data_IF_000111360479
#
_entry.id   IF_000111360479
#
_cell.length_a   1.000
_cell.length_b   1.000
_cell.length_c   1.000
_cell.angle_alpha   90.00
_cell.angle_beta   90.00
_cell.angle_gamma   90.00
#
_symmetry.space_group_name_H-M   'P 1'
#
loop_
_entity.id
_entity.type
_entity.pdbx_description
1 polymer ?
#
# COMPACT_ATOMS: atom_id res chain seq x y z
N UNK A 1 -9.21 3.21 20.81
CA UNK A 1 -8.61 4.56 20.80
C UNK A 1 -9.57 5.00 19.74
N UNK A 2 -9.31 6.51 19.59
CA UNK A 2 -10.17 7.03 18.56
C UNK A 2 -9.81 7.32 17.25
N UNK A 3 -9.88 7.57 16.18
CA UNK A 3 -9.10 7.30 14.70
C UNK A 3 -8.24 8.09 14.67
N UNK A 4 -8.75 9.51 14.94
CA UNK A 4 -7.80 10.94 15.01
C UNK A 4 -6.99 10.59 15.51
N UNK A 5 -7.09 10.12 17.16
CA UNK A 5 -5.34 10.07 17.91
C UNK A 5 -4.94 9.16 17.06
N UNK A 6 -5.15 8.04 16.23
CA UNK A 6 -3.94 7.13 15.83
C UNK A 6 -3.55 7.88 14.81
N UNK A 7 -3.97 8.38 13.60
CA UNK A 7 -3.27 9.36 12.64
C UNK A 7 -2.48 9.94 13.20
N UNK A 8 -3.21 11.02 14.06
CA UNK A 8 -1.90 11.71 15.21
C UNK A 8 -0.82 10.69 15.48
N UNK A 9 -1.17 10.21 16.25
CA UNK A 9 0.18 9.17 16.90
C UNK A 9 1.34 8.58 15.46
N UNK A 10 0.32 8.25 14.66
CA UNK A 10 1.18 7.60 12.90
C UNK A 10 2.11 9.19 12.25
N UNK A 11 1.26 9.97 12.36
CA UNK A 11 1.85 11.25 11.53
C UNK A 11 3.10 11.59 12.95
N UNK A 12 2.96 11.50 14.11
CA UNK A 12 4.34 11.81 14.92
C UNK A 12 5.45 10.82 14.89
N UNK A 13 5.17 9.59 14.75
CA UNK A 13 5.94 8.30 14.49
C UNK A 13 6.71 8.30 13.15
N UNK A 14 5.88 9.14 11.76
CA UNK A 14 7.15 8.91 10.48
C UNK A 14 7.85 9.90 10.18
N UNK A 15 7.51 11.13 11.40
CA UNK A 15 8.35 12.16 11.34
C UNK A 15 9.57 11.98 12.43
N UNK A 16 9.48 10.99 13.44
CA UNK A 16 10.69 10.49 14.07
C UNK A 16 12.08 10.06 13.26
N UNK A 17 13.44 10.55 13.45
CA UNK A 17 14.39 9.86 12.48
C UNK A 17 14.79 8.49 12.42
N UNK A 18 14.49 8.33 13.83
CA UNK A 18 14.25 6.56 13.99
C UNK A 18 13.40 5.47 13.21
N UNK A 19 12.55 6.78 12.57
CA UNK A 19 11.31 5.68 11.63
C UNK A 19 12.01 5.22 10.47
N UNK A 20 12.85 6.53 10.15
CA UNK A 20 13.83 6.55 8.46
C UNK A 20 14.92 5.65 8.79
N UNK A 21 15.28 5.81 9.47
CA UNK A 21 16.93 5.81 10.09
C UNK A 21 17.05 3.55 10.26
N UNK A 22 15.72 3.12 10.87
CA UNK A 22 15.85 1.78 11.14
C UNK A 22 17.00 1.07 12.16
N UNK A 23 16.73 1.89 13.14
CA UNK A 23 17.32 1.66 14.48
C UNK A 23 17.20 0.49 15.16
N UNK A 24 17.76 -1.06 14.37
CA UNK A 24 18.45 -1.98 14.25
C UNK A 24 19.14 -2.51 13.80
N UNK A 25 19.32 -3.94 13.43
CA UNK A 25 20.57 -4.28 12.89
C UNK A 25 20.63 -4.39 11.36
N UNK A 26 21.28 -4.39 10.51
CA UNK A 26 21.38 -4.35 9.29
C UNK A 26 20.80 -5.55 8.52
N UNK A 27 19.49 -5.50 8.16
CA UNK A 27 18.12 -6.38 7.90
C UNK A 27 16.66 -6.44 8.98
N UNK A 28 16.44 -4.89 9.67
CA UNK A 28 15.54 -5.19 9.94
C UNK A 28 14.70 -4.10 9.32
N UNK A 29 13.55 -4.83 8.70
CA UNK A 29 12.09 -4.83 7.78
C UNK A 29 11.31 -2.88 8.49
N UNK A 30 11.45 -2.31 7.59
CA UNK A 30 10.53 -0.78 7.82
C UNK A 30 9.30 -0.48 7.28
N UNK A 31 8.80 -2.01 7.15
CA UNK A 31 7.62 -2.28 6.83
C UNK A 31 6.36 -2.13 7.99
N UNK A 32 5.42 -1.46 7.75
CA UNK A 32 4.31 -1.03 8.83
C UNK A 32 2.85 -1.18 8.16
N UNK A 33 1.95 -1.26 9.12
CA UNK A 33 0.59 -1.39 8.51
C UNK A 33 -0.21 -0.22 9.49
N UNK A 34 -0.95 0.59 8.35
CA UNK A 34 -2.01 1.35 9.62
C UNK A 34 -3.18 0.72 9.32
N UNK A 35 -3.90 -0.44 9.98
CA UNK A 35 -4.97 -0.83 10.25
C UNK A 35 -6.17 0.00 10.33
N UNK A 36 -7.15 0.05 9.92
CA UNK A 36 -8.66 1.36 10.36
C UNK A 36 -10.01 0.50 10.06
N UNK A 37 -10.74 0.65 10.87
CA UNK A 37 -12.04 0.66 10.36
C UNK A 37 -12.62 0.95 9.13
N UNK A 38 -12.71 0.03 8.52
CA UNK A 38 -12.86 0.33 6.57
C UNK A 38 -14.28 1.29 6.23
N UNK A 39 -14.80 1.47 7.45
CA UNK A 39 -16.00 2.71 6.97
C UNK A 39 -15.54 4.04 7.68
N UNK A 40 -13.74 4.02 7.68
CA UNK A 40 -13.58 5.58 7.91
C UNK A 40 -12.72 5.58 6.76
N UNK A 41 -12.51 5.04 5.82
CA UNK A 41 -11.94 4.76 4.48
C UNK A 41 -11.84 6.88 4.09
N UNK A 42 -12.78 7.10 4.06
CA UNK A 42 -12.82 8.74 3.75
C UNK A 42 -11.87 9.62 4.38
N UNK A 43 -12.31 9.29 5.91
CA UNK A 43 -11.39 10.20 6.70
C UNK A 43 -9.81 10.02 6.89
N UNK A 44 -9.71 8.95 6.43
CA UNK A 44 -8.32 8.23 6.24
C UNK A 44 -7.29 8.97 5.04
N UNK A 45 -8.28 8.84 3.74
CA UNK A 45 -7.50 9.53 2.39
C UNK A 45 -7.47 10.92 2.65
N UNK A 46 -8.66 11.80 3.35
CA UNK A 46 -8.37 13.20 3.83
C UNK A 46 -6.85 13.45 4.67
N UNK A 47 -7.45 12.34 5.48
CA UNK A 47 -5.80 12.47 6.47
C UNK A 47 -4.24 12.25 5.46
N UNK A 48 -4.69 11.70 4.56
CA UNK A 48 -3.51 11.00 3.76
C UNK A 48 -2.84 11.96 2.82
N UNK A 49 -4.03 12.39 2.16
CA UNK A 49 -3.62 14.09 1.12
C UNK A 49 -3.27 15.09 1.74
N UNK A 50 -3.96 15.39 2.74
CA UNK A 50 -3.63 16.44 4.59
C UNK A 50 -1.69 16.21 4.48
N UNK A 51 -1.66 15.14 4.72
CA UNK A 51 0.03 15.10 5.08
C UNK A 51 0.83 15.46 4.09
N UNK A 52 0.51 14.83 2.50
CA UNK A 52 1.41 14.71 1.25
C UNK A 52 1.31 16.31 0.74
N UNK A 53 0.22 17.25 1.09
CA UNK A 53 -0.10 18.43 0.97
C UNK A 53 1.18 19.65 1.70
N UNK A 54 1.33 19.05 3.12
CA UNK A 54 1.79 19.29 4.09
C UNK A 54 3.55 19.42 4.08
N UNK A 55 3.75 17.84 3.67
CA UNK A 55 5.01 17.87 3.07
C UNK A 55 5.44 18.31 2.29
N UNK A 56 4.84 18.52 0.77
CA UNK A 56 4.87 19.04 -0.57
C UNK A 56 5.39 20.53 -0.42
N UNK A 57 4.94 21.65 0.75
CA UNK A 57 5.10 22.56 1.52
C UNK A 57 6.78 23.00 1.98
N UNK A 58 7.20 21.64 2.00
CA UNK A 58 9.05 21.50 2.26
C UNK A 58 9.19 21.96 3.94
N UNK A 59 8.00 21.63 4.88
CA UNK A 59 8.25 21.40 6.06
C UNK A 59 9.30 20.81 7.00
N UNK A 60 9.54 19.09 6.14
CA UNK A 60 9.93 17.96 6.19
C UNK A 60 11.10 17.78 5.95
N UNK A 61 12.03 17.00 6.37
CA UNK A 61 13.26 16.77 6.18
C UNK A 61 13.51 15.35 5.36
N UNK A 62 12.13 14.60 5.04
CA UNK A 62 12.16 13.96 4.08
C UNK A 62 10.88 13.74 2.77
N UNK A 63 11.01 12.95 1.93
CA UNK A 63 9.83 13.24 0.55
C UNK A 63 8.89 11.98 0.97
N UNK A 64 7.63 12.71 1.37
CA UNK A 64 6.07 11.85 1.29
C UNK A 64 5.80 11.28 0.25
N UNK A 65 6.03 10.11 -0.58
CA UNK A 65 5.95 9.40 -1.55
C UNK A 65 4.15 8.28 -1.27
N UNK A 66 2.87 9.06 -2.10
CA UNK A 66 1.87 8.22 -1.47
C UNK A 66 1.51 7.23 -3.10
N UNK A 67 1.55 6.34 -3.03
CA UNK A 67 1.20 5.11 -4.04
C UNK A 67 -0.07 4.64 -4.09
N UNK A 68 -0.83 5.44 -4.86
CA UNK A 68 -2.36 4.19 -4.75
C UNK A 68 -2.48 3.60 -5.53
N UNK A 69 -2.48 1.94 -4.93
CA UNK A 69 -2.63 1.01 -6.33
C UNK A 69 -3.71 0.75 -7.06
N UNK A 70 -4.76 1.21 -7.06
CA UNK A 70 -5.74 0.69 -7.99
C UNK A 70 -5.01 1.79 -8.55
N UNK A 71 -4.59 3.34 -8.72
CA UNK A 71 -4.21 4.38 -9.87
C UNK A 71 -3.02 3.57 -10.67
N UNK A 72 -2.26 3.22 -9.62
CA UNK A 72 -1.16 2.43 -10.54
C UNK A 72 -1.79 1.27 -11.74
N UNK A 73 -2.81 0.46 -11.13
CA UNK A 73 -3.29 -0.53 -11.77
C UNK A 73 -4.05 -0.31 -13.23
N UNK A 74 -4.71 1.03 -13.14
CA UNK A 74 -5.54 1.83 -14.34
C UNK A 74 -4.45 2.36 -15.01
N UNK A 75 -3.90 2.81 -14.34
CA UNK A 75 -2.48 3.63 -15.59
C UNK A 75 -2.33 2.54 -16.33
N UNK A 76 -1.60 1.91 -15.92
CA UNK A 76 -0.70 0.30 -16.67
C UNK A 76 -1.77 -0.33 -17.49
N UNK A 77 -3.13 -0.18 -17.07
CA UNK A 77 -4.12 -0.68 -18.33
C UNK A 77 -4.43 -0.12 -19.18
N UNK A 78 -4.26 1.67 -19.16
CA UNK A 78 -4.48 2.26 -20.03
C UNK A 78 -3.48 2.47 -21.36
N UNK A 79 -1.83 2.34 -20.43
CA UNK A 79 -0.76 2.34 -21.50
C UNK A 79 -0.57 1.57 -22.35
N UNK A 80 -1.18 0.28 -21.93
CA UNK A 80 -1.34 -0.74 -22.01
C UNK A 80 -2.81 -1.02 -23.27
N UNK A 81 -3.23 -0.27 -23.68
CA UNK A 81 -4.54 -0.05 -24.09
C UNK A 81 -5.60 -1.91 -23.74
N UNK A 82 -5.19 -1.91 -22.76
CA UNK A 82 -6.11 -3.76 -22.28
C UNK A 82 -7.58 -3.07 -21.31
N UNK A 83 -7.78 -1.32 -21.21
CA UNK A 83 -8.98 -1.36 -20.47
C UNK A 83 -10.24 -1.84 -21.64
N UNK A 84 -9.82 -1.75 -22.74
CA UNK A 84 -11.20 -3.35 -23.44
C UNK A 84 -11.37 -3.59 -23.45
N UNK A 85 -9.86 -4.62 -23.80
CA UNK A 85 -10.09 -5.89 -23.38
C UNK A 85 -10.81 -6.29 -21.88
N UNK A 86 -10.37 -5.37 -20.91
CA UNK A 86 -11.02 -5.84 -19.54
C UNK A 86 -12.65 -5.85 -19.53
N UNK A 87 -12.88 -4.83 -20.02
CA UNK A 87 -14.73 -4.84 -20.33
C UNK A 87 -15.32 -5.58 -21.03
N UNK A 88 -14.87 -6.44 -22.24
CA UNK A 88 -15.16 -7.34 -22.61
C UNK A 88 -15.01 -9.00 -22.41
N UNK A 89 -13.65 -8.77 -21.18
CA UNK A 89 -14.02 -10.21 -20.70
C UNK A 89 -15.49 -9.94 -18.96
N UNK A 90 -15.25 -8.66 -18.68
CA UNK A 90 -15.91 -9.19 -17.85
C UNK A 90 -17.36 -9.09 -17.97
N UNK A 91 -18.03 -8.46 -19.30
CA UNK A 91 -19.42 -9.09 -20.08
C UNK A 91 -19.66 -10.53 -20.03
N UNK A 92 -18.51 -10.93 -20.26
CA UNK A 92 -18.37 -12.50 -21.01
C UNK A 92 -18.28 -12.88 -19.94
N UNK A 93 -17.24 -12.91 -18.99
CA UNK A 93 -16.68 -13.89 -18.31
C UNK A 93 -16.97 -13.52 -16.42
N UNK A 94 -17.63 -12.41 -16.51
CA UNK A 94 -17.57 -11.97 -15.05
C UNK A 94 -15.74 -11.51 -14.67
N UNK A 95 -16.00 -10.72 -13.07
CA UNK A 95 -14.85 -10.42 -12.41
C UNK A 95 -13.47 -11.02 -12.27
N UNK A 96 -13.52 -12.68 -12.36
CA UNK A 96 -12.78 -13.49 -12.30
C UNK A 96 -11.73 -13.63 -13.11
N UNK A 97 -12.34 -13.56 -14.13
CA UNK A 97 -11.76 -13.31 -15.48
C UNK A 97 -10.49 -12.25 -15.88
N UNK A 98 -11.25 -10.53 -15.11
CA UNK A 98 -10.37 -9.85 -15.45
C UNK A 98 -9.27 -9.63 -14.20
N UNK A 99 -9.44 -10.60 -12.94
CA UNK A 99 -8.53 -10.92 -11.85
C UNK A 99 -7.05 -11.56 -12.45
N UNK A 100 -7.69 -12.51 -12.70
CA UNK A 100 -6.68 -13.45 -13.50
C UNK A 100 -5.78 -12.96 -15.08
N UNK A 101 -6.63 -12.04 -15.80
CA UNK A 101 -5.78 -11.29 -16.80
C UNK A 101 -5.04 -10.02 -16.54
N UNK A 102 -5.08 -9.12 -15.63
CA UNK A 102 -5.20 -8.30 -15.00
C UNK A 102 -3.45 -8.93 -13.93
N UNK A 103 -3.61 -9.79 -13.08
CA UNK A 103 -2.66 -10.31 -12.34
C UNK A 103 -1.37 -10.85 -13.29
N UNK A 104 -1.78 -11.35 -14.66
CA UNK A 104 -1.30 -11.82 -15.33
C UNK A 104 -0.20 -10.93 -15.96
N UNK A 105 -1.40 -9.81 -16.38
CA UNK A 105 -0.33 -8.85 -17.49
C UNK A 105 0.78 -8.28 -16.70
N UNK A 106 0.26 -7.71 -15.21
CA UNK A 106 1.13 -7.22 -14.65
C UNK A 106 1.97 -8.08 -13.84
N UNK A 107 2.34 -9.17 -13.51
CA UNK A 107 2.98 -10.25 -13.10
C UNK A 107 3.43 -10.09 -11.59
N UNK A 108 2.04 -9.87 -11.56
CA UNK A 108 1.47 -9.79 -9.61
C UNK A 108 1.87 -11.18 -8.83
N UNK A 109 2.70 -12.08 -9.34
CA UNK A 109 2.96 -13.45 -8.68
C UNK A 109 4.30 -13.10 -8.78
N UNK A 110 5.09 -12.58 -9.38
CA UNK A 110 6.44 -12.28 -9.70
C UNK A 110 7.01 -11.41 -8.93
N UNK A 111 8.13 -11.60 -8.27
CA UNK A 111 8.97 -10.54 -7.72
C UNK A 111 9.75 -9.35 -7.57
N UNK A 112 9.53 -8.90 -9.31
CA UNK A 112 9.60 -8.44 -10.00
C UNK A 112 8.45 -7.20 -10.47
N UNK A 113 7.34 -7.62 -9.77
CA UNK A 113 6.29 -7.14 -10.70
C UNK A 113 6.06 -5.85 -11.12
N UNK A 114 5.02 -5.59 -11.69
CA UNK A 114 5.33 -4.20 -12.66
C UNK A 114 4.70 -2.89 -11.94
N UNK A 115 4.21 -2.87 -10.35
CA UNK A 115 3.52 -2.28 -9.25
C UNK A 115 4.99 -1.89 -8.50
N UNK A 116 5.81 -3.25 -8.18
CA UNK A 116 7.14 -3.04 -7.26
C UNK A 116 7.85 -2.41 -7.81
N UNK A 117 7.88 -2.45 -9.67
CA UNK A 117 8.99 -1.18 -10.08
C UNK A 117 8.91 0.01 -10.12
N UNK A 118 7.27 0.28 -10.17
CA UNK A 118 6.99 1.77 -10.79
C UNK A 118 7.79 1.95 -9.15
N UNK A 119 6.92 1.83 -7.89
CA UNK A 119 7.26 1.74 -6.67
C UNK A 119 8.49 2.20 -6.65
N UNK A 120 9.48 1.48 -7.20
CA UNK A 120 10.97 1.68 -6.51
C UNK A 120 11.36 2.59 -7.88
N UNK A 121 11.09 3.11 -8.88
CA UNK A 121 11.61 4.04 -9.98
C UNK A 121 11.29 5.36 -9.23
N UNK A 122 9.97 5.45 -9.26
CA UNK A 122 9.77 6.94 -8.46
C UNK A 122 9.58 7.14 -6.92
N UNK A 123 10.58 6.11 -6.38
CA UNK A 123 10.48 6.61 -4.79
C UNK A 123 12.09 7.16 -4.51
N UNK A 124 12.25 8.63 -4.28
CA UNK A 124 13.87 9.15 -4.08
C UNK A 124 14.27 8.19 -2.56
N UNK A 125 15.88 8.03 -2.59
CA UNK A 125 16.57 7.83 -1.22
C UNK A 125 15.71 8.23 0.38
N UNK A 126 15.71 9.09 0.20
CA UNK A 126 14.97 9.79 1.65
C UNK A 126 13.84 10.45 1.48
N UNK A 127 12.88 8.99 1.83
CA UNK A 127 11.49 9.02 1.58
C UNK A 127 10.84 8.53 2.79
N UNK A 128 9.53 9.14 2.79
CA UNK A 128 8.49 7.72 3.59
C UNK A 128 7.58 7.24 2.36
N UNK A 129 7.12 6.05 2.44
CA UNK A 129 6.66 5.52 1.16
C UNK A 129 5.44 5.44 2.06
N UNK A 130 3.69 5.87 1.36
CA UNK A 130 2.61 5.72 1.99
C UNK A 130 1.81 4.71 0.84
N UNK A 131 1.68 3.63 1.04
CA UNK A 131 0.43 2.47 0.47
C UNK A 131 -0.41 2.60 0.60
N UNK A 132 -1.88 3.19 -0.28
CA UNK A 132 -3.18 3.57 -0.39
C UNK A 132 -3.88 2.19 -1.37
N UNK A 133 -5.22 2.53 -1.79
CA UNK A 133 -5.88 1.73 -2.48
C UNK A 133 -6.07 0.56 -2.35
N UNK A 134 -5.93 -0.68 -1.15
CA UNK A 134 -5.79 -1.87 -0.95
C UNK A 134 -7.50 -2.00 -1.25
N UNK A 135 -8.59 -1.31 -0.85
CA UNK A 135 -9.96 -1.33 -1.19
C UNK A 135 -10.15 -1.63 -2.04
N UNK A 136 -9.66 -0.51 -2.86
CA UNK A 136 -9.80 -0.35 -4.29
C UNK A 136 -9.66 -1.37 -4.98
N UNK A 137 -8.29 -1.73 -5.14
CA UNK A 137 -7.67 -3.15 -5.73
C UNK A 137 -8.89 -4.36 -5.03
N UNK A 138 -9.24 -4.61 -4.63
CA UNK A 138 -10.41 -5.61 -4.16
C UNK A 138 -11.09 -6.29 -5.32
N UNK A 139 -11.26 -7.47 -6.04
CA UNK A 139 -10.43 -8.79 -5.63
C UNK A 139 -9.31 -8.50 -6.48
N UNK A 140 -9.01 -7.84 -7.60
CA UNK A 140 -8.09 -7.43 -8.66
C UNK A 140 -6.37 -7.81 -8.14
N UNK A 141 -6.43 -7.46 -6.73
CA UNK A 141 -5.14 -7.73 -6.04
C UNK A 141 -5.65 -7.81 -4.73
N UNK A 142 -3.86 -8.79 -4.13
CA UNK A 142 -4.43 -9.07 -2.44
C UNK A 142 -3.33 -8.29 -2.01
N UNK A 143 -3.32 -7.89 -1.00
CA UNK A 143 -2.55 -6.99 0.18
C UNK A 143 -0.89 -7.86 0.53
N UNK A 144 -1.55 -9.22 0.85
CA UNK A 144 -0.35 -9.85 1.53
C UNK A 144 0.97 -10.28 -0.21
N UNK A 145 0.62 -10.35 -1.24
CA UNK A 145 0.92 -10.56 -2.45
C UNK A 145 1.93 -8.83 -2.27
N UNK A 146 1.28 -7.83 -2.73
CA UNK A 146 1.96 -7.05 -2.85
C UNK A 146 3.36 -6.37 -1.69
N UNK A 147 2.86 -6.56 -0.25
CA UNK A 147 3.78 -6.72 0.71
C UNK A 147 4.59 -7.53 0.60
N UNK A 148 4.60 -8.59 0.20
CA UNK A 148 5.57 -9.72 -0.22
C UNK A 148 6.52 -9.35 -0.97
N UNK A 149 6.24 -8.57 -2.32
CA UNK A 149 7.00 -8.89 -3.69
C UNK A 149 8.11 -7.57 -3.35
N UNK A 150 6.97 -6.23 -2.83
CA UNK A 150 8.22 -5.06 -2.23
C UNK A 150 9.05 -5.32 -0.72
N UNK A 151 8.82 -6.17 0.19
CA UNK A 151 9.66 -6.42 1.03
C UNK A 151 11.09 -7.22 0.06
N UNK A 152 10.52 -7.80 -0.91
CA UNK A 152 11.60 -8.48 -1.48
C UNK A 152 12.38 -7.68 -2.36
N UNK A 153 12.03 -6.66 -3.08
CA UNK A 153 12.58 -5.62 -3.96
C UNK A 153 12.99 -4.60 -2.98
N UNK A 154 12.33 -4.19 -2.27
CA UNK A 154 12.16 -2.76 -1.60
C UNK A 154 12.56 -2.43 -0.14
N UNK A 155 13.70 -2.57 0.46
CA UNK A 155 13.94 -1.81 1.50
C UNK A 155 14.93 -1.36 1.89
N UNK A 156 15.18 -0.36 1.17
CA UNK A 156 15.99 1.20 1.21
C UNK A 156 14.80 2.54 2.10
N UNK A 157 13.75 2.65 2.51
CA UNK A 157 12.75 3.17 2.48
C UNK A 157 11.44 2.84 3.51
N UNK A 158 11.15 3.62 4.87
CA UNK A 158 10.25 2.92 5.35
C UNK A 158 8.73 2.91 4.41
N UNK A 159 7.72 1.97 4.49
CA UNK A 159 6.47 1.81 4.02
C UNK A 159 5.14 1.65 5.14
N UNK A 160 4.75 2.55 4.69
CA UNK A 160 3.27 2.58 5.67
C UNK A 160 2.72 2.11 4.40
N UNK A 161 1.73 0.99 5.05
CA UNK A 161 0.14 0.54 4.27
C UNK A 161 -0.76 0.99 5.13
N UNK A 162 -1.86 1.39 4.48
CA UNK A 162 -3.29 1.96 4.82
C UNK A 162 -4.43 0.75 4.38
N UNK A 163 -4.39 -0.19 5.65
CA UNK A 163 -5.39 -1.05 5.47
C UNK A 163 -6.61 -1.06 6.03
N UNK A 164 -7.97 -1.25 5.04
CA UNK A 164 -9.09 -0.93 5.81
C UNK A 164 -9.47 -2.25 6.15
N UNK A 165 -9.49 -2.52 7.34
CA UNK A 165 -9.78 -3.96 7.94
C UNK A 165 -9.03 -4.23 9.66
N UNK A 166 -8.79 -5.43 9.41
CA UNK A 166 -7.97 -5.42 10.75
C UNK A 166 -6.42 -5.81 10.77
N UNK A 167 -5.55 -5.67 11.51
CA UNK A 167 -3.95 -6.31 11.10
C UNK A 167 -4.09 -7.09 12.13
N UNK A 168 -3.52 -7.91 12.74
CA UNK A 168 -3.22 -8.22 14.61
C UNK A 168 -1.67 -8.89 14.37
N UNK A 169 -1.14 -8.24 13.70
CA UNK A 169 0.58 -8.95 13.60
C UNK A 169 0.62 -9.72 12.91
N UNK A 170 -0.05 -10.57 12.56
CA UNK A 170 -0.16 -12.54 12.01
C UNK A 170 -1.23 -12.69 10.71
N UNK A 171 -2.65 -11.67 11.01
CA UNK A 171 -3.22 -11.95 9.36
C UNK A 171 -3.79 -11.02 9.00
N UNK A 172 -3.72 -10.27 7.71
CA UNK A 172 -4.39 -9.49 7.27
C UNK A 172 -6.11 -9.73 7.02
N UNK A 173 -7.17 -8.84 7.78
CA UNK A 173 -8.40 -9.35 7.46
C UNK A 173 -9.64 -7.94 6.89
N UNK A 174 -9.25 -7.74 5.80
CA UNK A 174 -9.49 -6.68 4.29
C UNK A 174 -11.30 -6.70 5.17
N UNK A 175 -12.00 -5.46 5.52
CA UNK A 175 -12.81 -5.07 5.72
C UNK A 175 -13.73 -5.86 6.76
N UNK A 176 -12.88 -6.33 7.75
CA UNK A 176 -13.07 -7.29 8.60
C UNK A 176 -13.92 -8.56 8.19
N UNK A 177 -14.13 -8.53 6.98
CA UNK A 177 -15.01 -9.78 6.45
C UNK A 177 -14.20 -10.62 5.67
N UNK A 178 -13.28 -10.42 4.82
CA UNK A 178 -12.38 -11.19 3.90
C UNK A 178 -10.98 -11.37 4.72
N UNK A 179 -10.69 -12.60 5.01
CA UNK A 179 -9.45 -12.90 5.24
C UNK A 179 -8.50 -12.83 4.12
N UNK A 180 -7.29 -12.57 3.86
CA UNK A 180 -6.70 -12.28 2.93
C UNK A 180 -5.79 -13.08 2.81
N UNK A 181 -4.77 -13.22 3.62
CA UNK A 181 -3.36 -14.16 4.24
C UNK A 181 -2.71 -13.97 5.72
N UNK A 182 -2.01 -15.14 5.87
CA UNK A 182 -0.97 -14.29 7.20
C UNK A 182 -0.23 -13.73 6.68
N UNK A 183 0.77 -12.93 7.08
CA UNK A 183 1.82 -11.67 7.30
C UNK A 183 2.44 -11.21 8.21
N UNK A 184 3.41 -11.50 8.71
CA UNK A 184 4.05 -11.15 9.73
C UNK A 184 5.28 -10.85 9.93
N UNK A 185 5.68 -9.87 8.42
CA UNK A 185 6.72 -9.13 7.79
C UNK A 185 6.87 -7.90 8.17
N UNK A 186 5.51 -7.12 8.49
CA UNK A 186 5.19 -5.85 8.96
C UNK A 186 4.59 -5.58 10.69
N UNK A 187 5.07 -4.67 11.14
CA UNK A 187 4.88 -4.09 12.73
C UNK A 187 3.17 -3.22 12.10
N UNK A 188 2.75 -3.57 13.41
CA UNK A 188 1.47 -2.63 12.94
C UNK A 188 1.88 -1.00 14.22
N UNK A 189 1.50 -0.10 12.92
CA UNK A 189 2.30 1.17 13.45
C UNK A 189 2.01 1.79 14.52
N UNK A 190 0.56 1.63 14.96
CA UNK A 190 -0.29 2.23 16.12
C UNK A 190 -1.13 1.32 16.58
N UNK A 191 -1.58 1.00 17.67
CA UNK A 191 -1.63 -0.28 18.30
C UNK A 191 -2.99 0.27 19.13
#
# INVERSE_FOLDING_TARGET
>A
MDLSQRLDEMELAIHKPSFRKGTGRANEVNYWVFDYPPEKELEVRERVEYLKNKNDRGDDDFELVVFDLYDIIIDFLEKKNFMEKCYDFEKKRGIERIVKAVTNSMKVNDDDSLIVQYIKEHTPENAVVFLTGIGKCYPILRSHKVLNNLHQAFVRCPVVMFFPGTYNEQELILFNEIKDDNYYRAFRLVK
#
